data_IF_101372237218
#
_entry.id   IF_101372237218
#
_cell.length_a   1.000
_cell.length_b   1.000
_cell.length_c   1.000
_cell.angle_alpha   90.00
_cell.angle_beta   90.00
_cell.angle_gamma   90.00
#
_symmetry.space_group_name_H-M   'P 1'
#
loop_
_entity.id
_entity.type
_entity.pdbx_description
1 polymer ?
#
# COMPACT_ATOMS: atom_id res chain seq x y z
N UNK A 1 6.42 -12.32 1.13
CA UNK A 1 7.13 -11.19 -0.45
C UNK A 1 8.05 -10.05 0.78
N UNK A 2 8.96 -10.26 -0.04
CA UNK A 2 9.72 -8.94 0.87
C UNK A 2 9.90 -7.98 -0.26
N UNK A 3 9.18 -5.81 0.33
CA UNK A 3 9.36 -5.38 -0.26
C UNK A 3 11.02 -5.09 -1.24
N UNK A 4 11.09 -4.78 -2.49
CA UNK A 4 12.27 -4.58 -3.20
C UNK A 4 11.84 -3.24 -3.73
N UNK A 5 12.58 -2.20 -3.17
CA UNK A 5 12.57 -1.06 -3.48
C UNK A 5 13.25 -0.57 -4.59
N UNK A 6 13.96 -1.31 -5.10
CA UNK A 6 14.86 -1.08 -6.21
C UNK A 6 14.36 -0.57 -7.85
N UNK A 7 13.20 -1.86 -7.71
CA UNK A 7 12.12 -2.13 -9.09
C UNK A 7 11.32 -0.35 -8.83
N UNK A 8 10.70 -0.13 -8.23
CA UNK A 8 10.55 1.59 -8.28
C UNK A 8 11.18 2.96 -9.18
N UNK A 9 12.49 2.21 -9.14
CA UNK A 9 13.48 3.27 -9.93
C UNK A 9 12.77 2.97 -11.74
N UNK A 10 12.55 1.87 -12.19
CA UNK A 10 12.30 1.60 -13.18
C UNK A 10 11.07 1.66 -13.42
N UNK A 11 10.18 2.22 -12.59
CA UNK A 11 8.40 2.25 -13.08
C UNK A 11 8.36 3.60 -13.92
N UNK A 12 7.86 3.49 -14.82
CA UNK A 12 7.77 4.92 -15.82
C UNK A 12 6.26 5.12 -14.96
N UNK A 13 5.97 6.72 -15.63
CA UNK A 13 4.70 7.64 -14.69
C UNK A 13 3.69 6.57 -15.61
N UNK A 14 3.36 5.98 -16.97
CA UNK A 14 2.28 5.32 -17.30
C UNK A 14 1.99 3.72 -16.94
N UNK A 15 3.40 3.11 -16.17
CA UNK A 15 3.48 2.40 -14.80
C UNK A 15 2.21 2.24 -13.89
N UNK A 16 3.10 3.48 -12.94
CA UNK A 16 1.73 4.17 -12.05
C UNK A 16 0.35 4.34 -12.44
N UNK A 17 0.12 4.58 -13.46
CA UNK A 17 -0.93 5.29 -13.83
C UNK A 17 -1.72 4.01 -14.10
N UNK A 18 -1.21 3.06 -14.73
CA UNK A 18 -1.96 1.86 -15.27
C UNK A 18 -2.67 1.27 -13.42
N UNK A 19 -1.48 1.43 -13.25
CA UNK A 19 -1.20 -0.01 -11.39
C UNK A 19 -2.72 0.78 -10.25
N UNK A 20 -2.64 2.42 -10.98
CA UNK A 20 -3.59 3.02 -10.05
C UNK A 20 -5.22 3.13 -10.82
N UNK A 21 -4.78 2.69 -11.90
CA UNK A 21 -6.46 2.16 -12.78
C UNK A 21 -6.94 1.15 -12.39
N UNK A 22 -6.02 -0.19 -12.42
CA UNK A 22 -6.67 -1.17 -11.53
C UNK A 22 -6.76 -1.09 -10.13
N UNK A 23 -6.05 -0.35 -9.29
CA UNK A 23 -6.73 -0.06 -7.92
C UNK A 23 -8.28 0.80 -7.83
N UNK A 24 -8.00 1.78 -9.05
CA UNK A 24 -9.61 2.27 -9.29
C UNK A 24 -10.72 1.17 -9.29
N UNK A 25 -10.77 0.22 -10.58
CA UNK A 25 -11.39 -0.76 -10.93
C UNK A 25 -11.63 -1.70 -9.69
N UNK A 26 -10.70 -2.17 -8.90
CA UNK A 26 -10.88 -2.81 -7.70
C UNK A 26 -11.59 -2.38 -6.66
N UNK A 27 -12.54 -1.36 -6.68
CA UNK A 27 -12.93 -0.49 -5.86
C UNK A 27 -14.82 -1.20 -6.50
N UNK A 28 -14.72 -1.72 -7.63
CA UNK A 28 -16.25 -2.64 -7.91
C UNK A 28 -16.43 -4.05 -8.48
N UNK A 29 -14.87 -4.38 -8.43
CA UNK A 29 -14.62 -5.63 -9.42
C UNK A 29 -13.03 -6.26 -8.18
N UNK A 30 -14.10 -7.94 -8.45
CA UNK A 30 -12.64 -8.58 -7.62
C UNK A 30 -11.50 -9.01 -8.34
N UNK A 31 -11.96 -8.75 -9.60
CA UNK A 31 -10.85 -8.98 -10.90
C UNK A 31 -11.06 -7.73 -11.81
N UNK A 32 -10.52 -6.75 -12.28
CA UNK A 32 -10.52 -5.93 -12.84
C UNK A 32 -10.27 -6.05 -14.74
N UNK A 33 -11.31 -6.07 -15.34
CA UNK A 33 -10.52 -6.44 -16.97
C UNK A 33 -9.83 -5.83 -17.50
N UNK A 34 -8.95 -6.44 -18.58
CA UNK A 34 -8.09 -5.77 -19.02
C UNK A 34 -8.43 -4.48 -20.01
N UNK A 35 -9.38 -4.42 -20.97
CA UNK A 35 -10.92 -3.56 -21.09
C UNK A 35 -11.17 -1.83 -20.60
N UNK A 36 -11.04 -2.45 -19.38
CA UNK A 36 -11.79 -1.52 -18.16
C UNK A 36 -10.65 -0.43 -17.74
N UNK A 37 -9.13 -1.33 -17.72
CA UNK A 37 -8.12 -0.73 -17.17
C UNK A 37 -7.68 0.33 -18.25
N UNK A 38 -7.86 -0.41 -19.76
CA UNK A 38 -7.54 0.21 -20.95
C UNK A 38 -8.45 1.63 -20.88
N UNK A 39 -9.93 1.60 -20.37
CA UNK A 39 -10.79 2.71 -20.22
C UNK A 39 -10.54 3.65 -19.38
N UNK A 40 -10.06 3.16 -18.04
CA UNK A 40 -9.49 4.30 -16.90
C UNK A 40 -8.36 4.72 -16.87
N UNK A 41 -6.76 4.00 -17.39
CA UNK A 41 -5.94 4.47 -17.53
C UNK A 41 -5.81 5.06 -18.40
N UNK A 42 -6.41 5.59 -19.87
CA UNK A 42 -6.65 6.29 -21.00
C UNK A 42 -5.21 6.58 -21.31
N UNK A 43 -4.36 5.46 -21.81
CA UNK A 43 -2.83 6.13 -22.29
C UNK A 43 -3.48 6.59 -23.90
N UNK A 44 -2.84 7.75 -23.91
CA UNK A 44 -2.99 8.39 -25.00
C UNK A 44 -2.20 7.66 -26.68
N UNK A 45 -1.44 6.61 -26.12
CA UNK A 45 -0.74 5.37 -27.31
C UNK A 45 -1.35 4.28 -27.15
N UNK A 46 -2.15 3.87 -26.70
CA UNK A 46 -2.77 2.61 -26.53
C UNK A 46 -1.83 1.62 -25.57
N UNK A 47 -0.46 1.70 -25.35
CA UNK A 47 0.43 1.23 -24.77
C UNK A 47 -0.13 0.19 -23.19
N UNK A 48 -1.45 0.16 -22.89
CA UNK A 48 -1.63 -0.26 -22.08
C UNK A 48 -1.34 -1.78 -21.48
N UNK A 49 -1.48 -2.53 -22.55
CA UNK A 49 -1.35 -3.71 -22.66
C UNK A 49 0.60 -4.39 -22.13
N UNK A 50 1.41 -3.42 -22.75
CA UNK A 50 2.92 -3.31 -22.64
C UNK A 50 2.99 -3.25 -21.10
N UNK A 51 2.57 -2.24 -20.78
CA UNK A 51 2.53 -1.63 -19.29
C UNK A 51 1.70 -3.07 -18.29
N UNK A 52 0.60 -4.06 -18.71
CA UNK A 52 0.18 -4.97 -17.95
C UNK A 52 1.33 -5.52 -17.88
N UNK A 53 1.94 -6.44 -18.85
CA UNK A 53 2.94 -7.29 -18.81
C UNK A 53 4.20 -6.36 -18.35
N UNK A 54 4.49 -5.52 -18.46
CA UNK A 54 5.46 -5.21 -17.56
C UNK A 54 5.06 -5.21 -16.07
N UNK A 55 4.58 -5.04 -15.59
CA UNK A 55 3.63 -5.03 -13.86
C UNK A 55 3.29 -6.39 -13.61
N UNK A 56 2.94 -7.25 -14.56
CA UNK A 56 3.32 -8.42 -13.92
C UNK A 56 4.40 -9.17 -13.63
N UNK A 57 5.83 -8.92 -14.86
CA UNK A 57 6.96 -9.54 -14.76
C UNK A 57 7.44 -8.50 -13.39
N UNK A 58 7.20 -7.24 -12.56
CA UNK A 58 7.48 -7.46 -10.93
C UNK A 58 6.63 -7.66 -10.49
N UNK A 59 5.77 -8.48 -10.61
CA UNK A 59 4.56 -9.31 -9.59
C UNK A 59 3.56 -7.89 -8.30
N UNK A 60 3.56 -6.72 -9.65
CA UNK A 60 2.76 -5.63 -8.73
C UNK A 60 1.35 -5.81 -9.21
N UNK A 61 1.31 -6.62 -10.57
CA UNK A 61 -0.18 -7.42 -10.72
C UNK A 61 -0.60 -8.43 -10.33
N UNK A 62 -1.31 -9.18 -10.12
CA UNK A 62 -1.42 -10.55 -10.51
C UNK A 62 -3.02 -10.51 -11.99
N UNK A 63 -2.26 -11.47 -12.75
CA UNK A 63 -3.52 -11.82 -13.13
C UNK A 63 -3.94 -13.53 -13.24
N UNK A 64 -5.11 -13.18 -13.36
CA UNK A 64 -6.17 -14.85 -12.95
C UNK A 64 -6.83 -14.46 -14.13
N UNK A 65 -7.91 -16.12 -14.33
CA UNK A 65 -8.63 -16.32 -15.26
C UNK A 65 -9.43 -17.10 -15.11
N UNK A 66 -9.42 -17.75 -13.88
CA UNK A 66 -10.25 -19.38 -13.17
C UNK A 66 -11.76 -18.48 -13.32
N UNK A 67 -12.25 -17.26 -13.28
CA UNK A 67 -13.70 -16.94 -13.32
C UNK A 67 -13.81 -16.01 -14.62
N UNK A 68 -13.02 -15.39 -14.49
CA UNK A 68 -13.08 -14.10 -15.92
C UNK A 68 -11.65 -13.48 -15.78
N UNK A 69 -11.46 -13.60 -17.31
CA UNK A 69 -9.78 -12.83 -17.32
C UNK A 69 -10.32 -11.13 -16.78
N UNK A 70 -9.09 -11.15 -15.75
CA UNK A 70 -8.59 -9.89 -15.35
C UNK A 70 -7.18 -9.68 -14.22
N UNK A 71 -7.39 -8.27 -13.95
CA UNK A 71 -6.68 -8.62 -13.10
C UNK A 71 -6.27 -7.82 -12.03
N UNK A 72 -5.79 -8.12 -10.71
CA UNK A 72 -5.53 -7.09 -9.27
C UNK A 72 -4.44 -7.02 -8.81
N UNK A 73 -4.51 -5.97 -7.76
CA UNK A 73 -3.44 -5.97 -7.40
C UNK A 73 -2.93 -6.79 -6.31
N UNK A 74 -1.02 -6.71 -6.52
CA UNK A 74 -0.55 -7.58 -5.00
C UNK A 74 -0.26 -6.45 -3.99
N UNK A 75 -0.36 -7.19 -2.98
CA UNK A 75 0.38 -6.70 -2.04
C UNK A 75 1.66 -5.83 -2.32
N UNK A 76 2.69 -5.41 -3.34
CA UNK A 76 3.53 -5.22 -3.26
C UNK A 76 2.84 -3.74 -4.67
N UNK A 77 2.01 -4.19 -5.38
CA UNK A 77 1.47 -2.91 -6.36
C UNK A 77 0.67 -1.88 -5.33
N UNK A 78 0.18 -2.53 -4.82
CA UNK A 78 -0.49 -1.39 -3.07
C UNK A 78 0.91 -0.69 -2.94
N UNK A 79 1.44 -1.37 -1.87
CA UNK A 79 3.16 -0.99 -1.19
C UNK A 79 3.68 0.65 -2.20
N UNK A 80 3.67 0.02 -3.67
CA UNK A 80 4.54 1.32 -4.32
C UNK A 80 3.47 2.09 -4.97
N UNK A 81 2.32 2.06 -5.08
CA UNK A 81 1.47 3.44 -4.90
C UNK A 81 1.68 4.09 -3.59
N UNK A 82 1.84 3.23 -2.41
CA UNK A 82 1.32 4.06 -1.28
C UNK A 82 3.30 4.66 -0.99
N UNK A 83 3.73 3.76 -1.57
CA UNK A 83 5.13 4.75 -1.14
C UNK A 83 5.21 6.17 -2.77
N UNK A 84 5.06 5.34 -3.81
CA UNK A 84 4.88 6.75 -5.10
C UNK A 84 3.94 7.80 -4.43
N UNK A 85 2.70 7.92 -3.81
CA UNK A 85 1.93 9.22 -3.70
C UNK A 85 2.86 9.94 -2.17
N UNK A 86 3.53 8.98 -1.39
CA UNK A 86 4.09 10.00 -0.13
C UNK A 86 5.63 10.84 -0.74
N UNK A 87 6.12 9.79 -1.26
CA UNK A 87 7.61 10.81 -2.18
C UNK A 87 6.87 11.55 -2.86
N UNK A 88 6.06 11.49 -3.80
CA UNK A 88 5.18 13.10 -3.84
C UNK A 88 5.08 13.88 -3.94
N UNK A 89 4.24 13.82 -2.61
CA UNK A 89 4.04 14.53 -1.66
C UNK A 89 5.67 15.30 -0.62
N UNK A 90 6.55 14.55 -0.72
CA UNK A 90 7.49 15.46 0.00
C UNK A 90 7.73 15.06 0.93
N UNK A 91 6.94 13.63 1.75
CA UNK A 91 7.03 12.98 2.75
C UNK A 91 8.32 12.57 2.87
N UNK A 92 9.26 11.83 2.08
CA UNK A 92 10.75 11.17 2.36
C UNK A 92 10.67 11.21 1.11
N UNK A 93 12.17 11.05 0.85
CA UNK A 93 13.09 10.82 -0.65
C UNK A 93 13.60 9.58 -0.63
N UNK A 94 14.18 8.19 0.55
CA UNK A 94 14.85 7.47 0.31
C UNK A 94 13.92 6.60 1.38
N UNK A 95 13.90 5.21 0.77
CA UNK A 95 13.52 4.35 2.02
C UNK A 95 15.06 3.64 2.38
N UNK A 96 14.77 3.18 3.80
CA UNK A 96 16.28 2.51 4.33
C UNK A 96 16.05 1.07 4.52
N UNK A 97 16.77 0.83 5.53
CA UNK A 97 16.74 -0.45 5.84
C UNK A 97 15.41 -0.94 6.45
N UNK A 98 14.94 -2.47 6.32
CA UNK A 98 14.00 -2.83 6.86
C UNK A 98 14.00 -3.01 8.65
N UNK A 99 13.45 -2.23 9.55
CA UNK A 99 14.14 -2.71 10.55
C UNK A 99 12.90 -3.78 11.93
N UNK A 100 12.48 -4.18 11.19
CA UNK A 100 11.28 -5.12 11.50
C UNK A 100 10.37 -5.61 10.50
N UNK A 101 9.67 -6.93 10.81
CA UNK A 101 8.66 -7.79 10.23
C UNK A 101 7.58 -7.93 11.46
N UNK A 102 6.84 -7.55 11.28
CA UNK A 102 5.78 -8.11 12.81
C UNK A 102 4.98 -9.25 11.84
N UNK A 103 3.59 -9.63 12.81
CA UNK A 103 2.92 -10.74 11.86
C UNK A 103 1.76 -10.01 10.74
N UNK A 104 1.12 -8.65 11.28
CA UNK A 104 0.39 -7.37 10.89
C UNK A 104 1.16 -6.17 9.70
N UNK A 105 2.36 -5.84 10.22
CA UNK A 105 2.88 -4.83 9.48
C UNK A 105 4.45 -5.11 9.41
N UNK A 106 5.03 -4.32 8.06
CA UNK A 106 6.58 -4.85 7.90
C UNK A 106 7.10 -2.80 8.21
N UNK A 107 7.82 -2.32 8.89
CA UNK A 107 8.66 -1.18 9.26
C UNK A 107 9.65 -1.06 8.38
N UNK A 108 9.98 0.19 8.27
CA UNK A 108 11.36 0.59 7.60
C UNK A 108 11.80 1.53 7.24
N UNK A 109 13.00 2.39 7.63
CA UNK A 109 13.19 3.47 7.86
C UNK A 109 12.98 4.42 6.48
N UNK A 110 12.60 5.63 6.56
CA UNK A 110 12.73 6.42 5.72
C UNK A 110 13.16 7.94 5.84
N UNK A 111 14.06 8.38 4.83
CA UNK A 111 14.65 9.79 4.92
C UNK A 111 14.10 10.38 4.51
N UNK A 112 13.91 11.93 5.19
CA UNK A 112 13.65 13.06 4.31
C UNK A 112 15.24 13.30 3.94
N UNK A 113 14.84 15.13 2.54
CA UNK A 113 16.10 15.92 1.95
C UNK A 113 16.99 16.19 3.08
N UNK A 114 16.26 16.82 4.53
CA UNK A 114 17.18 17.21 5.58
C UNK A 114 18.00 16.09 6.39
N UNK A 115 17.73 15.21 5.67
CA UNK A 115 18.52 13.85 6.58
C UNK A 115 17.78 13.47 7.78
N UNK A 116 16.64 14.03 7.90
CA UNK A 116 15.72 13.26 9.07
C UNK A 116 15.24 12.14 9.09
N UNK A 117 15.21 11.29 9.99
CA UNK A 117 15.06 9.62 9.80
C UNK A 117 13.46 9.43 10.28
N UNK A 118 12.80 9.09 9.54
CA UNK A 118 11.59 8.72 10.14
C UNK A 118 11.16 6.90 9.76
N UNK A 119 10.07 6.61 10.50
CA UNK A 119 9.95 5.29 10.61
C UNK A 119 8.52 4.95 9.31
N UNK A 120 8.22 4.18 8.26
CA UNK A 120 7.36 4.08 7.31
C UNK A 120 6.83 2.24 7.68
N UNK A 121 5.69 2.75 8.63
CA UNK A 121 5.10 1.29 8.96
C UNK A 121 4.06 0.81 7.49
N UNK A 122 4.20 -0.44 7.31
CA UNK A 122 3.44 -1.03 6.18
C UNK A 122 2.32 -2.29 6.58
N UNK A 123 0.99 -1.99 6.73
CA UNK A 123 0.26 -3.18 7.21
C UNK A 123 -0.07 -4.11 6.15
N UNK A 124 -0.16 -5.20 6.68
CA UNK A 124 -0.36 -6.68 6.05
C UNK A 124 -1.33 -7.34 6.57
N UNK A 125 -2.49 -7.01 6.62
CA UNK A 125 -3.74 -7.98 7.02
C UNK A 125 -4.04 -9.09 6.70
N UNK A 126 -3.81 -10.17 7.12
CA UNK A 126 -4.15 -11.43 6.56
C UNK A 126 -2.67 -12.40 6.17
N UNK A 127 -1.24 -11.85 6.05
CA UNK A 127 -0.23 -12.35 5.88
C UNK A 127 -0.36 -14.30 7.06
N UNK A 128 -0.63 -14.01 7.90
CA UNK A 128 -0.83 -15.31 8.82
C UNK A 128 -2.04 -15.41 9.48
N UNK A 129 -2.74 -16.03 9.13
CA UNK A 129 -4.10 -17.03 10.27
C UNK A 129 -4.48 -15.96 11.06
N UNK A 130 -5.45 -15.03 10.74
CA UNK A 130 -6.19 -13.89 10.72
C UNK A 130 -7.49 -14.85 10.56
N UNK A 131 -7.98 -16.00 11.30
CA UNK A 131 -9.29 -16.61 10.91
C UNK A 131 -10.45 -15.34 11.57
N UNK A 132 -10.03 -14.96 12.53
CA UNK A 132 -10.79 -13.85 13.60
C UNK A 132 -11.34 -12.84 12.94
N UNK A 133 -10.09 -12.19 11.56
CA UNK A 133 -10.90 -11.06 11.14
C UNK A 133 -12.36 -11.07 10.77
N UNK A 134 -12.53 -11.99 10.30
CA UNK A 134 -13.73 -12.82 9.34
C UNK A 134 -14.90 -12.42 10.74
N UNK A 135 -14.80 -12.36 12.21
CA UNK A 135 -16.02 -11.96 12.71
C UNK A 135 -15.47 -10.99 14.06
N UNK A 136 -15.20 -9.64 13.36
CA UNK A 136 -15.03 -8.28 13.97
C UNK A 136 -15.64 -7.36 13.13
N UNK A 137 -17.44 -7.36 12.95
CA UNK A 137 -18.15 -6.92 12.59
C UNK A 137 -17.57 -5.09 12.13
N UNK A 138 -16.14 -4.49 13.35
CA UNK A 138 -15.93 -3.11 13.23
C UNK A 138 -15.46 -3.07 11.25
N UNK A 139 -15.20 -4.00 11.09
CA UNK A 139 -14.33 -4.04 9.67
C UNK A 139 -15.16 -4.38 8.77
N UNK A 140 -15.91 -4.83 8.57
CA UNK A 140 -16.47 -5.25 7.37
C UNK A 140 -17.88 -4.44 7.12
N UNK A 141 -18.04 -3.80 7.91
CA UNK A 141 -19.69 -3.36 7.61
C UNK A 141 -20.78 -3.81 6.90
N UNK A 142 -21.42 -3.65 6.00
CA UNK A 142 -22.39 -4.02 5.29
C UNK A 142 -21.87 -4.80 3.55
N UNK A 143 -20.47 -5.29 3.70
CA UNK A 143 -20.13 -6.04 2.24
C UNK A 143 -19.53 -7.38 2.42
N UNK A 144 -20.08 -7.87 1.58
CA UNK A 144 -19.81 -9.74 1.02
C UNK A 144 -18.68 -10.54 1.09
N UNK A 145 -17.77 -9.38 -0.06
CA UNK A 145 -16.21 -9.04 -0.39
C UNK A 145 -15.89 -8.62 0.18
N UNK A 146 -14.54 -8.66 0.99
CA UNK A 146 -13.65 -8.22 1.39
C UNK A 146 -12.04 -8.53 0.73
N UNK A 147 -11.22 -7.07 0.72
CA UNK A 147 -10.44 -6.97 0.11
C UNK A 147 -9.31 -7.23 1.41
N UNK A 148 -8.44 -7.84 1.19
CA UNK A 148 -7.29 -7.45 2.74
C UNK A 148 -6.56 -6.35 2.57
N UNK A 149 -6.16 -5.80 1.16
CA UNK A 149 -6.16 -4.51 0.53
C UNK A 149 -6.57 -3.74 1.52
N UNK A 150 -7.96 -3.58 1.73
CA UNK A 150 -8.94 -2.67 2.12
C UNK A 150 -9.20 -2.45 3.46
N UNK A 151 -9.10 -3.71 4.06
CA UNK A 151 -8.74 -3.88 5.86
C UNK A 151 -7.30 -3.51 6.40
N UNK A 152 -6.41 -3.63 5.52
CA UNK A 152 -5.32 -2.99 5.75
C UNK A 152 -4.95 -1.20 5.43
N UNK A 153 -6.23 -0.78 4.42
CA UNK A 153 -6.32 0.53 4.69
C UNK A 153 -6.77 1.25 5.80
N UNK A 154 -8.26 0.58 6.04
CA UNK A 154 -8.79 0.46 7.28
C UNK A 154 -7.59 0.62 9.10
N UNK A 155 -6.95 0.12 8.69
CA UNK A 155 -6.05 -0.37 10.03
C UNK A 155 -5.29 0.82 9.87
N UNK A 156 -4.43 1.14 9.22
CA UNK A 156 -3.14 2.56 8.88
C UNK A 156 -4.37 3.65 9.07
N UNK A 157 -5.54 3.52 8.82
CA UNK A 157 -6.23 5.25 8.64
C UNK A 157 -6.65 5.11 10.14
N UNK A 158 -7.10 4.08 10.72
CA UNK A 158 -7.69 4.20 12.31
C UNK A 158 -6.01 4.41 13.22
N UNK A 159 -5.27 3.72 12.92
CA UNK A 159 -3.60 3.58 13.66
C UNK A 159 -3.20 5.22 13.44
N UNK A 160 -3.73 5.98 12.28
CA UNK A 160 -2.76 7.30 12.25
C UNK A 160 -3.96 8.18 12.90
N UNK A 161 -5.29 7.75 13.33
CA UNK A 161 -6.39 8.72 13.70
C UNK A 161 -5.90 8.69 15.15
N UNK A 162 -5.60 7.65 15.80
CA UNK A 162 -5.35 7.12 17.23
C UNK A 162 -3.78 7.81 17.79
N UNK A 163 -3.34 8.24 16.83
CA UNK A 163 -2.26 8.25 16.93
C UNK A 163 -1.78 9.82 16.95
N UNK A 164 -2.85 10.47 16.24
CA UNK A 164 -2.72 11.76 16.12
C UNK A 164 -3.98 12.49 17.68
N UNK A 165 -4.77 12.08 17.80
CA UNK A 165 -5.49 12.36 18.79
C UNK A 165 -5.01 11.95 20.09
N UNK A 166 -3.65 10.86 20.44
CA UNK A 166 -3.08 10.44 21.24
C UNK A 166 -1.63 11.85 21.55
N UNK A 167 -1.30 12.13 20.41
CA UNK A 167 0.03 13.38 20.30
C UNK A 167 -0.94 14.82 20.68
N UNK A 168 -1.88 14.97 20.34
CA UNK A 168 -2.85 16.31 20.69
C UNK A 168 -2.97 16.04 22.64
N UNK A 169 -3.37 14.93 23.07
CA UNK A 169 -3.28 14.93 24.13
C UNK A 169 -2.06 14.58 25.35
N UNK A 170 -0.58 14.90 24.52
CA UNK A 170 0.59 14.69 25.04
C UNK A 170 0.67 13.50 25.73
N UNK A 171 0.56 12.62 25.16
CA UNK A 171 0.51 11.38 25.38
C UNK A 171 1.71 10.91 24.71
N UNK A 172 2.90 9.82 25.42
CA UNK A 172 4.40 9.87 24.74
C UNK A 172 4.26 8.27 23.64
N UNK A 173 3.37 9.16 22.57
CA UNK A 173 3.58 8.32 20.99
C UNK A 173 4.35 9.14 19.80
N UNK A 174 4.69 8.53 19.06
CA UNK A 174 5.36 8.44 17.99
C UNK A 174 4.66 9.61 17.35
N UNK A 175 5.18 10.74 16.69
CA UNK A 175 4.45 11.97 16.12
C UNK A 175 4.09 11.04 14.70
N UNK A 176 2.96 11.19 14.56
CA UNK A 176 2.55 11.24 12.84
C UNK A 176 2.25 12.23 12.01
N UNK A 177 3.58 11.65 10.53
CA UNK A 177 3.26 12.62 9.93
C UNK A 177 2.37 12.80 8.77
N UNK A 178 2.37 11.43 7.94
CA UNK A 178 1.24 11.15 6.87
C UNK A 178 1.21 9.74 7.21
N UNK A 179 -0.17 9.68 5.94
CA UNK A 179 -1.36 8.25 5.89
C UNK A 179 -1.70 8.06 4.52
N UNK A 180 -1.45 7.44 4.04
CA UNK A 180 -1.64 6.73 2.35
C UNK A 180 -2.21 5.15 2.47
N UNK A 181 -2.95 4.93 1.94
CA UNK A 181 -3.66 3.46 1.60
C UNK A 181 -2.95 2.60 3.41
N UNK A 182 -2.33 1.88 3.51
CA UNK A 182 -2.27 0.87 4.39
C UNK A 182 -1.07 1.40 4.82
N UNK A 183 -0.20 2.73 4.40
CA UNK A 183 1.23 3.37 4.55
C UNK A 183 1.14 4.22 5.74
N UNK A 184 1.54 4.15 6.84
CA UNK A 184 1.80 5.04 7.76
C UNK A 184 3.06 5.33 8.17
N UNK A 185 3.51 6.77 8.06
CA UNK A 185 4.61 7.50 8.19
C UNK A 185 4.52 8.68 9.94
N UNK A 186 5.31 8.01 10.53
CA UNK A 186 6.02 8.37 11.37
C UNK A 186 7.43 8.65 12.03
N UNK A 187 7.50 9.23 13.36
CA UNK A 187 8.72 9.56 14.14
C UNK A 187 9.64 8.45 14.33
N UNK A 188 10.65 8.34 13.78
CA UNK A 188 11.54 7.33 14.36
C UNK A 188 11.26 7.25 15.69
N UNK A 189 11.64 6.84 16.37
CA UNK A 189 11.70 6.61 18.36
C UNK A 189 12.86 5.74 18.56
N UNK A 190 13.91 6.12 19.00
CA UNK A 190 15.04 5.33 19.48
C UNK A 190 14.91 4.77 20.31
N UNK A 191 14.61 3.51 20.68
CA UNK A 191 14.43 2.56 22.35
C UNK A 191 14.20 1.13 21.65
N UNK A 192 14.64 0.54 22.52
CA UNK A 192 14.55 -0.79 22.87
C UNK A 192 13.29 -1.34 23.25
N UNK A 193 13.30 -2.57 22.63
CA UNK A 193 11.63 -3.32 23.11
C UNK A 193 11.82 -3.67 25.02
N UNK A 194 11.11 -4.06 25.36
CA UNK A 194 10.83 -3.94 27.25
C UNK A 194 11.02 -5.63 27.09
#
# INVERSE_FOLDING_TARGET
MKLDVDVLRYLSKDDFRVLTAVEMGMRNHELVPSELVVRIASLKHGGTYKVLKNLLKYKLLHHDSSKYDGFRLTYLGYDFLAIKTLVNRGVFVAVGRQIGVGKESDIFEVAKEDGTVLAMKLHRLGRTSFRAVKSKRDYLGHRNNYNWLYLSRLAALKEFAFMKALEEHGFPVPNAVDCNRHCVVMSLVQGYPL
#
